data_IF_953964402937
#
_entry.id   IF_953964402937
#
_cell.length_a   1.000
_cell.length_b   1.000
_cell.length_c   1.000
_cell.angle_alpha   90.00
_cell.angle_beta   90.00
_cell.angle_gamma   90.00
#
_symmetry.space_group_name_H-M   'P 1'
#
loop_
_entity.id
_entity.type
_entity.pdbx_description
1 polymer ?
#
# COMPACT_ATOMS: atom_id res chain seq x y z
N UNK A 1 14.66 34.94 35.45
CA UNK A 1 13.75 34.88 33.56
C UNK A 1 14.33 33.94 33.02
N UNK A 2 13.23 33.05 32.47
CA UNK A 2 13.66 31.70 31.96
C UNK A 2 13.89 32.09 30.36
N UNK A 3 15.06 31.12 30.07
CA UNK A 3 15.81 31.45 28.39
C UNK A 3 14.19 30.65 27.89
N UNK A 4 13.99 31.39 26.99
CA UNK A 4 13.34 30.70 25.37
C UNK A 4 14.32 30.19 24.06
N UNK A 5 15.26 29.24 24.00
CA UNK A 5 15.37 28.65 23.29
C UNK A 5 14.40 27.20 22.64
N UNK A 6 13.26 27.97 22.29
CA UNK A 6 12.68 26.97 21.66
C UNK A 6 13.16 26.29 20.04
N UNK A 7 14.33 25.35 20.14
CA UNK A 7 14.63 24.45 19.48
C UNK A 7 13.42 23.77 18.16
N UNK A 8 13.67 24.18 17.18
CA UNK A 8 12.85 23.53 15.92
C UNK A 8 12.86 21.81 16.37
N UNK A 9 11.43 21.54 16.46
CA UNK A 9 11.74 20.14 16.58
C UNK A 9 12.46 19.35 15.43
N UNK A 10 13.49 18.59 16.13
CA UNK A 10 13.84 17.28 15.46
C UNK A 10 13.18 16.85 14.95
N UNK A 11 12.77 16.40 13.76
CA UNK A 11 11.86 15.69 12.29
C UNK A 11 12.54 14.71 12.45
N UNK A 12 12.01 13.63 12.14
CA UNK A 12 12.98 11.96 11.82
C UNK A 12 12.37 11.90 10.21
N UNK A 13 13.45 12.34 9.15
CA UNK A 13 13.03 11.87 8.06
C UNK A 13 12.96 10.54 8.08
N UNK A 14 11.68 10.41 6.44
CA UNK A 14 11.75 8.96 6.27
C UNK A 14 12.57 8.64 4.88
N UNK A 15 13.10 7.69 4.56
CA UNK A 15 14.14 7.28 3.96
C UNK A 15 13.42 7.37 2.35
N UNK A 16 12.09 6.78 2.22
CA UNK A 16 11.29 7.29 1.19
C UNK A 16 10.69 8.57 1.55
N UNK A 17 10.41 9.19 0.50
CA UNK A 17 8.99 9.94 0.85
C UNK A 17 7.74 9.27 0.15
N UNK A 18 6.38 9.28 1.05
CA UNK A 18 5.28 8.65 0.87
C UNK A 18 3.91 10.02 0.38
N UNK A 19 2.84 9.66 -0.54
CA UNK A 19 1.55 9.93 -0.90
C UNK A 19 0.87 8.89 -0.11
N UNK A 20 -0.11 9.77 0.45
CA UNK A 20 -1.62 8.97 0.75
C UNK A 20 -2.38 9.35 -0.17
N UNK A 21 -2.92 8.35 -0.46
CA UNK A 21 -4.50 8.77 -1.67
C UNK A 21 -5.98 8.04 -1.23
N UNK A 22 -6.77 8.34 -1.10
CA UNK A 22 -7.95 7.97 -1.46
C UNK A 22 -9.04 8.23 -2.41
N UNK A 23 -9.03 6.58 -2.86
CA UNK A 23 -10.43 6.40 -4.07
C UNK A 23 -11.72 6.58 -3.68
N UNK A 24 -12.87 7.28 -4.16
CA UNK A 24 -14.44 7.49 -3.41
C UNK A 24 -14.32 6.77 -4.28
N UNK A 25 -15.31 5.57 -4.01
CA UNK A 25 -16.51 5.07 -5.04
C UNK A 25 -17.52 5.85 -5.33
N UNK A 26 -17.81 6.33 -6.57
CA UNK A 26 -18.88 6.85 -6.95
C UNK A 26 -20.60 6.09 -6.39
N UNK A 27 -21.09 7.20 -5.54
CA UNK A 27 -22.56 6.73 -5.32
C UNK A 27 -23.78 5.68 -5.81
N UNK A 28 -23.41 6.29 -7.04
CA UNK A 28 -24.52 5.56 -8.24
C UNK A 28 -23.99 3.79 -8.69
N UNK A 29 -23.12 3.30 -8.41
CA UNK A 29 -22.14 2.23 -8.73
C UNK A 29 -21.92 2.32 -10.64
N UNK A 30 -22.26 3.08 -10.80
CA UNK A 30 -22.04 3.71 -12.31
C UNK A 30 -20.30 3.31 -12.58
N UNK A 31 -19.65 2.41 -13.22
CA UNK A 31 -18.32 2.47 -13.03
C UNK A 31 -18.08 2.20 -14.94
N UNK A 32 -17.81 3.60 -15.66
CA UNK A 32 -17.61 3.89 -17.02
C UNK A 32 -16.75 2.76 -17.37
N UNK A 33 -15.75 2.27 -16.87
CA UNK A 33 -14.64 1.58 -16.93
C UNK A 33 -13.85 2.38 -17.41
N UNK A 34 -14.06 3.65 -17.63
CA UNK A 34 -12.42 4.72 -18.20
C UNK A 34 -11.68 4.79 -17.01
N UNK A 35 -10.32 4.77 -17.78
CA UNK A 35 -9.21 5.73 -16.79
C UNK A 35 -9.74 6.99 -16.50
N UNK A 36 -9.85 8.07 -17.16
CA UNK A 36 -10.66 9.60 -16.87
C UNK A 36 -11.42 9.16 -15.76
N UNK A 37 -12.19 8.55 -15.42
CA UNK A 37 -13.52 8.48 -14.11
C UNK A 37 -12.76 7.98 -13.14
N UNK A 38 -11.88 6.93 -13.02
CA UNK A 38 -11.00 6.54 -12.12
C UNK A 38 -9.74 7.67 -11.29
N UNK A 39 -9.61 8.52 -12.28
CA UNK A 39 -8.36 9.23 -12.12
C UNK A 39 -9.19 10.81 -10.88
N UNK A 40 -10.50 11.04 -11.56
CA UNK A 40 -11.52 11.82 -10.82
C UNK A 40 -11.57 11.84 -9.50
N UNK A 41 -11.61 10.43 -9.19
CA UNK A 41 -11.94 9.79 -7.90
C UNK A 41 -10.80 9.85 -6.53
N UNK A 42 -10.09 9.78 -7.46
CA UNK A 42 -8.44 9.60 -6.84
C UNK A 42 -7.99 10.68 -6.41
N UNK A 43 -7.87 11.26 -4.93
CA UNK A 43 -7.74 12.07 -4.22
C UNK A 43 -6.32 12.37 -3.56
N UNK A 44 -5.36 12.78 -3.24
CA UNK A 44 -4.27 12.81 -2.58
C UNK A 44 -4.61 13.76 -1.15
N UNK A 45 -4.45 12.73 -0.64
CA UNK A 45 -4.83 13.39 1.32
C UNK A 45 -3.52 14.08 1.78
N UNK A 46 -2.75 13.29 0.90
CA UNK A 46 -0.96 14.21 1.82
C UNK A 46 0.20 13.43 1.22
N UNK A 47 0.61 14.74 1.09
CA UNK A 47 2.59 13.89 0.80
C UNK A 47 3.50 14.24 2.30
N UNK A 48 4.24 13.07 2.64
CA UNK A 48 4.95 13.32 3.59
C UNK A 48 6.69 12.53 3.96
N UNK A 49 7.79 13.28 3.81
CA UNK A 49 9.00 12.68 4.79
C UNK A 49 9.72 12.65 5.81
N UNK A 50 8.81 13.08 6.65
CA UNK A 50 9.37 12.90 8.02
C UNK A 50 8.20 11.88 8.28
N UNK A 51 8.90 11.41 9.80
CA UNK A 51 7.61 10.41 10.74
C UNK A 51 6.66 11.20 11.11
N UNK A 52 6.99 12.59 11.69
CA UNK A 52 5.66 13.65 12.21
C UNK A 52 5.09 13.90 11.03
N UNK A 53 5.09 14.29 9.63
CA UNK A 53 4.31 14.32 8.32
C UNK A 53 3.35 13.20 8.34
N UNK A 54 3.84 11.53 8.83
CA UNK A 54 3.13 11.31 8.61
C UNK A 54 2.18 10.59 9.38
N UNK A 55 2.26 11.07 10.72
CA UNK A 55 1.57 10.95 11.75
C UNK A 55 0.40 11.88 11.68
N UNK A 56 0.95 13.31 11.27
CA UNK A 56 -0.15 14.44 10.96
C UNK A 56 -1.31 14.07 10.02
N UNK A 57 -1.23 13.15 8.86
CA UNK A 57 -1.86 13.12 7.99
C UNK A 57 -2.71 11.70 8.72
N UNK A 58 -2.08 10.54 8.78
CA UNK A 58 -2.32 9.20 9.24
C UNK A 58 -3.07 9.41 10.36
N UNK A 59 -3.11 10.36 11.49
CA UNK A 59 -3.73 9.87 12.79
C UNK A 59 -5.44 10.64 12.13
N UNK A 60 -5.26 11.78 11.29
CA UNK A 60 -6.40 12.04 11.10
C UNK A 60 -6.85 11.66 9.52
N UNK A 61 -6.79 10.39 9.04
CA UNK A 61 -7.81 9.72 8.47
C UNK A 61 -8.44 8.83 8.49
N UNK A 62 -9.73 8.84 7.75
CA UNK A 62 -10.59 7.50 8.51
C UNK A 62 -10.28 6.26 8.56
N UNK A 63 -10.34 5.67 9.46
CA UNK A 63 -9.65 4.11 9.65
C UNK A 63 -10.41 3.27 8.45
N UNK A 64 -9.63 2.61 7.77
CA UNK A 64 -9.92 1.60 6.59
C UNK A 64 -11.06 0.91 6.82
N UNK A 65 -11.27 0.39 7.96
CA UNK A 65 -12.50 -0.44 8.28
C UNK A 65 -13.70 0.66 8.25
N UNK A 66 -13.51 1.80 8.30
CA UNK A 66 -14.79 2.75 8.46
C UNK A 66 -15.26 3.49 6.96
N UNK A 67 -14.32 3.21 5.53
CA UNK A 67 -14.31 4.12 4.62
C UNK A 67 -15.63 2.91 3.83
N UNK A 68 -15.92 3.97 3.33
CA UNK A 68 -17.03 3.37 1.98
C UNK A 68 -16.79 1.96 1.20
N UNK A 69 -17.72 0.69 1.01
CA UNK A 69 -17.35 0.07 0.02
C UNK A 69 -17.64 0.13 -1.54
N UNK A 70 -16.54 -0.48 -1.54
CA UNK A 70 -15.60 -0.16 -2.95
C UNK A 70 -14.54 1.07 -3.16
N UNK A 71 -14.71 1.78 -1.74
CA UNK A 71 -13.30 2.69 -1.69
C UNK A 71 -12.22 2.27 -1.36
N UNK A 72 -10.98 2.80 -1.61
CA UNK A 72 -9.54 2.50 -1.60
C UNK A 72 -8.85 3.48 -0.49
N UNK A 73 -7.83 3.20 0.30
CA UNK A 73 -7.02 4.01 0.33
C UNK A 73 -5.61 3.46 -0.60
N UNK A 74 -4.66 4.38 -1.14
CA UNK A 74 -3.28 4.21 -1.88
C UNK A 74 -1.77 4.81 -1.08
N UNK A 75 -1.16 4.05 -0.19
CA UNK A 75 -0.15 4.82 0.22
C UNK A 75 1.44 4.41 -0.98
N UNK A 76 1.86 5.30 -1.85
CA UNK A 76 2.57 5.33 -3.34
C UNK A 76 4.03 5.77 -2.53
N UNK A 77 4.82 5.35 -3.05
CA UNK A 77 6.50 6.59 -3.12
C UNK A 77 6.00 7.84 -3.95
N UNK A 78 6.31 8.81 -3.12
CA UNK A 78 6.21 10.17 -3.79
C UNK A 78 6.84 9.99 -4.77
N UNK A 79 5.56 10.80 -6.31
CA UNK A 79 5.56 10.70 -7.63
C UNK A 79 5.53 9.29 -8.63
N UNK A 80 5.11 8.26 -7.54
CA UNK A 80 4.63 7.17 -8.38
C UNK A 80 3.25 7.02 -8.26
N UNK A 81 2.33 7.00 -8.90
CA UNK A 81 1.00 6.99 -9.54
C UNK A 81 0.42 5.78 -8.64
N UNK A 82 -1.05 5.23 -8.38
CA UNK A 82 -0.94 3.98 -8.13
C UNK A 82 -1.92 3.50 -8.93
N UNK A 83 -1.45 3.65 -10.59
CA UNK A 83 -2.03 3.24 -11.61
C UNK A 83 -1.16 2.14 -12.64
N UNK A 84 -1.09 1.03 -13.01
CA UNK A 84 -0.44 -0.08 -13.87
C UNK A 84 0.57 0.60 -15.24
N UNK A 85 -0.03 1.83 -15.64
CA UNK A 85 0.57 2.61 -16.81
C UNK A 85 1.79 3.54 -16.32
N UNK A 86 2.32 3.97 -14.48
CA UNK A 86 2.74 4.36 -13.86
C UNK A 86 4.31 3.90 -14.35
N UNK A 87 5.54 4.41 -14.62
CA UNK A 87 6.87 3.61 -15.29
C UNK A 87 7.46 2.93 -14.12
N UNK A 88 6.65 2.96 -13.04
CA UNK A 88 7.63 2.25 -12.14
C UNK A 88 6.34 1.06 -11.65
N UNK A 89 5.46 0.94 -12.14
CA UNK A 89 4.39 -0.33 -12.41
C UNK A 89 4.28 -1.44 -13.01
N UNK A 90 4.58 -0.34 -14.83
CA UNK A 90 4.77 -0.86 -15.58
C UNK A 90 5.05 -2.84 -15.88
N UNK A 91 6.05 -2.78 -15.57
CA UNK A 91 7.16 -3.53 -15.14
C UNK A 91 7.25 -4.60 -14.00
N UNK A 92 6.22 -4.22 -13.03
CA UNK A 92 5.76 -4.65 -11.84
C UNK A 92 4.67 -6.05 -11.59
N UNK A 93 4.79 -6.09 -10.27
CA UNK A 93 3.25 -6.98 -9.96
C UNK A 93 2.98 -6.51 -8.33
N UNK A 94 1.81 -7.16 -7.85
CA UNK A 94 1.79 -6.63 -6.67
C UNK A 94 1.48 -8.64 -5.93
N UNK A 95 2.09 -8.47 -4.66
CA UNK A 95 1.38 -9.78 -4.14
C UNK A 95 -0.01 -8.80 -3.32
N UNK A 96 -0.85 -10.06 -3.14
CA UNK A 96 -2.53 -9.80 -2.55
C UNK A 96 -2.90 -10.98 -1.64
N UNK A 97 -3.91 -10.42 -0.75
CA UNK A 97 -4.00 -11.31 0.28
C UNK A 97 -6.16 -11.08 0.35
N UNK A 98 -6.61 -11.58 0.91
CA UNK A 98 -8.08 -11.51 1.53
C UNK A 98 -7.72 -11.26 3.24
N UNK A 99 -8.67 -10.33 3.62
CA UNK A 99 -9.16 -9.51 4.73
C UNK A 99 -10.20 -10.03 5.28
N UNK A 100 -10.44 -10.92 6.22
CA UNK A 100 -11.75 -11.47 7.39
C UNK A 100 -12.22 -10.37 8.05
N UNK A 101 -10.77 -10.54 9.06
CA UNK A 101 -10.56 -9.73 10.21
C UNK A 101 -9.41 -8.71 10.49
N UNK A 102 -9.85 -7.82 11.58
CA UNK A 102 -8.54 -7.16 11.81
C UNK A 102 -7.63 -6.07 10.84
N UNK A 103 -9.25 -5.77 9.73
CA UNK A 103 -8.34 -4.85 9.05
C UNK A 103 -7.32 -3.74 9.30
N UNK A 104 -7.82 -2.90 9.78
CA UNK A 104 -6.97 -2.03 10.21
C UNK A 104 -5.70 -2.15 10.99
N UNK A 105 -5.64 -3.45 12.00
CA UNK A 105 -4.41 -3.64 12.54
C UNK A 105 -3.13 -4.18 11.19
N UNK A 106 -4.33 -4.69 10.44
CA UNK A 106 -3.13 -5.31 9.01
C UNK A 106 -2.53 -3.87 8.57
N UNK A 107 -3.01 -3.23 8.24
CA UNK A 107 -3.26 -2.23 7.73
C UNK A 107 -1.57 -1.17 8.32
N UNK A 108 -2.22 -0.67 9.49
CA UNK A 108 -1.36 -0.02 10.29
C UNK A 108 0.19 -0.39 10.46
N UNK A 109 0.31 -2.01 10.60
CA UNK A 109 1.20 -2.87 10.41
C UNK A 109 2.08 -2.97 9.00
N UNK A 110 1.29 -2.95 8.05
CA UNK A 110 2.35 -2.48 6.30
C UNK A 110 2.90 -1.81 6.63
N UNK A 111 1.50 -0.28 6.73
CA UNK A 111 1.91 0.81 6.49
C UNK A 111 2.85 1.60 7.66
N UNK A 112 3.38 0.87 8.57
CA UNK A 112 4.55 1.09 9.35
C UNK A 112 5.63 0.18 8.79
N UNK A 113 5.41 -0.92 8.36
CA UNK A 113 6.57 -1.50 8.06
C UNK A 113 6.69 -0.99 6.19
N UNK A 114 6.25 0.05 5.69
CA UNK A 114 6.70 0.60 4.59
C UNK A 114 7.43 2.00 4.69
N UNK A 115 6.85 2.34 5.67
CA UNK A 115 7.56 3.83 5.85
C UNK A 115 8.72 3.40 6.80
N UNK A 116 9.13 2.90 7.28
CA UNK A 116 9.67 2.36 8.13
C UNK A 116 11.18 1.35 7.18
N UNK A 117 10.63 1.10 6.19
CA UNK A 117 11.93 0.47 5.41
C UNK A 117 12.21 -1.03 5.63
N UNK A 118 11.43 -1.43 6.75
CA UNK A 118 11.24 -2.72 7.21
C UNK A 118 10.64 -3.94 6.56
N UNK A 119 10.04 -3.64 5.32
CA UNK A 119 9.55 -4.27 4.29
C UNK A 119 10.76 -4.39 3.04
N UNK A 120 11.76 -3.51 3.07
CA UNK A 120 12.43 -3.40 1.63
C UNK A 120 13.48 -2.17 1.99
N UNK A 121 14.19 -3.16 2.81
CA UNK A 121 15.55 -2.03 3.06
C UNK A 121 16.09 -1.08 2.32
N UNK A 122 16.20 -2.02 0.64
CA UNK A 122 16.44 -0.93 -0.25
C UNK A 122 16.01 0.17 -0.82
N UNK A 123 14.61 0.28 -0.47
CA UNK A 123 13.71 1.29 -0.87
C UNK A 123 13.69 1.18 -1.75
N UNK A 124 13.98 -0.03 -3.37
CA UNK A 124 14.28 0.20 -4.28
C UNK A 124 12.97 -0.04 -4.92
N UNK A 125 12.21 -0.90 -4.57
CA UNK A 125 11.40 -2.40 -5.14
C UNK A 125 9.98 -1.68 -4.85
N UNK A 126 9.57 -1.82 -3.82
CA UNK A 126 7.99 -1.75 -3.16
C UNK A 126 7.77 0.01 -3.59
N UNK A 127 7.03 0.05 -4.95
CA UNK A 127 6.32 1.15 -4.84
C UNK A 127 5.13 1.51 -4.57
N UNK A 128 4.30 0.80 -3.77
CA UNK A 128 2.82 1.30 -2.60
C UNK A 128 2.24 0.44 -2.41
N UNK A 129 1.37 0.06 -1.69
CA UNK A 129 0.52 -0.63 -0.63
C UNK A 129 -1.39 0.22 -0.88
N UNK A 130 -1.86 -0.60 -1.06
CA UNK A 130 -3.39 -1.12 -1.32
C UNK A 130 -4.13 -1.24 -0.75
N UNK A 131 -5.36 -0.61 0.39
CA UNK A 131 -6.28 -1.35 0.95
C UNK A 131 -7.64 -0.98 0.31
N UNK A 132 -8.64 -2.13 0.08
CA UNK A 132 -9.47 -1.75 -0.77
C UNK A 132 -10.67 -2.70 0.05
N UNK A 133 -12.15 -1.77 0.59
CA UNK A 133 -12.90 -2.24 0.74
C UNK A 133 -13.93 -3.27 -0.24
N UNK A 134 -14.04 -4.26 0.36
CA UNK A 134 -15.16 -4.98 -0.29
C UNK A 134 -15.94 -6.01 0.36
N UNK A 135 -17.17 -6.13 0.06
CA UNK A 135 -18.61 -6.79 0.17
C UNK A 135 -18.13 -8.26 1.19
N UNK A 136 -17.46 -8.67 -0.09
CA UNK A 136 -17.07 -10.19 0.50
C UNK A 136 -16.17 -10.49 1.74
N UNK A 137 -15.06 -9.98 1.48
CA UNK A 137 -13.74 -9.74 2.10
C UNK A 137 -13.00 -8.91 1.58
N UNK A 138 -12.62 -7.72 2.68
CA UNK A 138 -11.49 -6.53 2.24
C UNK A 138 -9.85 -7.26 1.34
N UNK A 139 -9.49 -6.38 0.71
CA UNK A 139 -8.33 -6.76 0.54
C UNK A 139 -6.75 -5.63 0.64
N UNK A 140 -6.24 -6.33 0.79
CA UNK A 140 -4.46 -5.61 0.64
C UNK A 140 -3.98 -6.27 -0.14
N UNK A 141 -3.12 -5.15 -1.09
CA UNK A 141 -1.87 -5.88 -2.04
C UNK A 141 -0.86 -4.60 -2.10
N UNK A 142 0.28 -5.15 -2.24
CA UNK A 142 1.73 -4.40 -2.29
C UNK A 142 2.18 -4.46 -3.59
N UNK A 143 2.63 -3.24 -4.06
CA UNK A 143 3.13 -3.45 -6.04
C UNK A 143 4.36 -3.39 -5.48
N UNK A 144 5.02 -3.87 -6.42
CA UNK A 144 6.74 -3.93 -6.36
C UNK A 144 7.10 -3.53 -8.05
N UNK A 145 8.05 -2.89 -8.67
CA UNK A 145 8.70 -2.49 -9.51
C UNK A 145 8.83 -4.11 -10.41
N UNK A 146 9.45 -5.23 -10.05
CA UNK A 146 9.95 -6.06 -11.12
C UNK A 146 9.10 -7.30 -11.00
N UNK A 147 8.99 -7.58 -11.97
CA UNK A 147 8.63 -9.62 -12.29
C UNK A 147 9.04 -10.46 -12.96
N UNK A 148 10.78 -10.14 -13.29
CA UNK A 148 11.70 -11.24 -13.43
C UNK A 148 12.17 -11.66 -12.48
N UNK A 149 12.31 -11.35 -11.48
CA UNK A 149 13.49 -11.82 -10.20
C UNK A 149 12.57 -12.30 -9.14
N UNK A 150 11.94 -13.77 -9.32
CA UNK A 150 11.51 -15.02 -8.21
C UNK A 150 12.05 -14.92 -6.96
N UNK A 151 13.36 -14.61 -7.30
CA UNK A 151 14.08 -14.62 -5.49
C UNK A 151 13.59 -13.64 -4.75
N UNK A 152 13.95 -12.09 -5.49
CA UNK A 152 13.15 -10.91 -4.73
C UNK A 152 12.08 -10.43 -4.77
N UNK A 153 10.98 -10.79 -5.79
CA UNK A 153 9.34 -11.46 -5.59
C UNK A 153 8.97 -12.23 -4.08
N UNK A 154 9.85 -13.86 -4.12
CA UNK A 154 9.48 -14.48 -2.92
C UNK A 154 9.80 -13.82 -1.59
N UNK A 155 10.93 -13.14 -1.25
CA UNK A 155 11.39 -12.69 -0.08
C UNK A 155 10.68 -11.34 -0.07
N UNK A 156 10.31 -10.27 -0.69
CA UNK A 156 9.18 -9.51 -0.34
C UNK A 156 7.90 -10.07 -0.02
N UNK A 157 7.73 -10.66 -0.41
CA UNK A 157 6.41 -11.72 0.14
C UNK A 157 6.52 -12.17 1.77
N UNK A 158 7.20 -12.74 2.32
CA UNK A 158 7.99 -13.39 2.93
C UNK A 158 8.29 -11.88 3.90
N UNK A 159 8.73 -10.87 4.02
CA UNK A 159 8.83 -9.78 4.45
C UNK A 159 7.44 -9.15 4.71
N UNK A 160 6.81 -8.83 4.04
CA UNK A 160 5.47 -8.57 4.46
C UNK A 160 4.54 -9.31 4.93
N UNK A 161 4.62 -10.64 4.71
CA UNK A 161 4.26 -11.84 5.31
C UNK A 161 4.73 -11.38 7.41
N UNK A 162 5.56 -11.35 6.88
CA UNK A 162 5.79 -10.96 8.41
C UNK A 162 5.76 -10.06 9.35
N UNK A 163 5.57 -8.67 8.19
CA UNK A 163 5.53 -7.77 9.36
C UNK A 163 3.81 -7.39 9.64
N UNK A 164 2.65 -8.06 8.54
CA UNK A 164 1.38 -7.67 8.43
C UNK A 164 0.78 -9.08 9.90
N UNK A 165 1.42 -10.30 9.88
CA UNK A 165 1.03 -11.57 10.37
C UNK A 165 2.28 -11.19 11.63
N UNK A 166 1.57 -10.89 13.13
CA UNK A 166 2.12 -11.23 14.34
C UNK A 166 2.06 -12.90 14.63
N UNK A 167 3.32 -13.88 14.56
CA UNK A 167 3.46 -15.10 14.61
C UNK A 167 2.92 -15.75 15.84
N UNK A 168 2.61 -14.69 16.60
CA UNK A 168 1.87 -15.46 18.14
C UNK A 168 0.52 -15.34 18.06
N UNK A 169 -0.40 -14.84 17.28
CA UNK A 169 -1.46 -14.81 17.17
C UNK A 169 -2.14 -16.42 16.02
N UNK A 170 -1.85 -17.04 15.43
CA UNK A 170 -1.97 -18.27 14.79
C UNK A 170 -2.84 -17.75 13.89
N UNK A 171 -3.03 -17.03 13.61
CA UNK A 171 -4.19 -16.57 12.09
C UNK A 171 -4.63 -17.74 11.45
N UNK A 172 -5.70 -17.82 11.17
CA UNK A 172 -6.45 -19.14 10.37
C UNK A 172 -5.87 -18.87 9.09
N UNK A 173 -5.37 -19.72 8.19
CA UNK A 173 -4.67 -19.92 6.51
C UNK A 173 -4.79 -18.90 6.07
N UNK A 174 -3.40 -17.69 6.48
CA UNK A 174 -3.18 -16.55 5.84
C UNK A 174 -2.33 -17.13 4.34
N UNK A 175 -2.77 -16.67 3.24
CA UNK A 175 -2.15 -17.11 2.01
C UNK A 175 -2.48 -15.69 1.16
N UNK A 176 -1.35 -15.73 0.27
CA UNK A 176 -1.34 -14.49 -0.62
C UNK A 176 -0.93 -15.10 -2.17
N UNK A 177 -1.11 -14.27 -2.67
CA UNK A 177 -1.10 -14.64 -4.61
C UNK A 177 0.12 -13.72 -5.05
N UNK A 178 0.88 -14.01 -5.40
CA UNK A 178 1.62 -12.65 -6.16
C UNK A 178 1.15 -12.58 -8.05
N UNK A 179 0.71 -11.76 -8.83
CA UNK A 179 0.67 -11.77 -10.09
C UNK A 179 1.54 -10.68 -10.83
N UNK A 180 1.80 -10.37 -11.77
CA UNK A 180 2.02 -9.41 -12.80
C UNK A 180 0.86 -8.54 -12.76
N UNK A 181 1.15 -7.04 -12.96
CA UNK A 181 0.60 -6.35 -13.40
C UNK A 181 -0.51 -6.38 -14.60
N UNK A 182 0.51 -6.57 -15.54
CA UNK A 182 0.24 -6.86 -17.47
C UNK A 182 0.12 -8.48 -17.57
N UNK A 183 -0.57 -9.08 -17.59
CA UNK A 183 -0.32 -10.41 -18.29
C UNK A 183 -0.35 -10.74 -19.77
N UNK A 184 0.54 -10.82 -20.40
CA UNK A 184 1.16 -11.34 -21.85
C UNK A 184 0.23 -12.23 -22.29
N UNK A 185 -0.91 -12.25 -23.02
CA UNK A 185 -1.60 -13.47 -23.17
C UNK A 185 -0.89 -14.49 -24.23
N UNK A 186 0.74 -14.33 -24.39
CA UNK A 186 1.35 -14.95 -25.48
C UNK A 186 2.31 -16.54 -24.26
N UNK A 187 2.06 -15.77 -23.52
CA UNK A 187 2.83 -16.42 -22.30
C UNK A 187 2.11 -16.60 -21.14
N UNK A 188 2.33 -17.97 -20.36
CA UNK A 188 1.73 -18.45 -19.10
C UNK A 188 1.83 -17.52 -18.16
N UNK A 189 1.00 -17.17 -17.50
CA UNK A 189 0.50 -16.55 -16.14
C UNK A 189 1.75 -16.58 -15.21
N UNK A 190 1.93 -15.49 -14.61
CA UNK A 190 3.13 -15.64 -13.40
C UNK A 190 2.62 -15.37 -12.08
N UNK A 191 2.71 -16.31 -11.27
CA UNK A 191 1.73 -16.01 -10.44
C UNK A 191 3.13 -16.69 -9.21
N UNK A 192 2.73 -16.36 -8.22
CA UNK A 192 3.43 -17.32 -6.94
C UNK A 192 2.52 -16.89 -5.57
N UNK A 193 2.41 -18.14 -4.95
CA UNK A 193 1.34 -18.67 -3.65
C UNK A 193 2.47 -18.61 -2.51
N UNK A 194 1.82 -18.30 -1.31
CA UNK A 194 2.19 -18.75 0.14
C UNK A 194 1.46 -18.15 1.32
#
# INVERSE_FOLDING_TARGET
MADGSGSGADLHPLQSPWTLWYYQAPANGSHSGGSGEWEQNLTAVGSFETVEGFWGYYRNAIWPSCIDFKSNYHLFKKGIQPMWEDPANEKGGKWVWAILSQLDKYWDNLVLGLIGEAIDPTGDEVCGAVISRRRAADRISVWNRTSDNKDLIMNLGKAIKKAVIDEVEHPPKFSMEWTVHMENNKTKPIRYTM
#
